data_IF_005945740909
#
_entry.id   IF_005945740909
#
_cell.length_a   1.000
_cell.length_b   1.000
_cell.length_c   1.000
_cell.angle_alpha   90.00
_cell.angle_beta   90.00
_cell.angle_gamma   90.00
#
_symmetry.space_group_name_H-M   'P 1'
#
loop_
_entity.id
_entity.type
_entity.pdbx_description
1 polymer ?
#
# COMPACT_ATOMS: atom_id res chain seq x y z
N UNK A 1 -14.91 13.89 13.00
CA UNK A 1 -13.83 14.26 13.46
C UNK A 1 -13.34 15.20 14.48
N UNK A 2 -12.72 14.37 15.49
CA UNK A 2 -12.97 15.89 17.30
C UNK A 2 -11.54 15.83 17.16
N UNK A 3 -11.67 17.59 16.84
CA UNK A 3 -10.31 18.06 17.11
C UNK A 3 -9.97 17.71 18.50
N UNK A 4 -8.38 17.79 18.32
CA UNK A 4 -7.98 17.94 20.48
C UNK A 4 -8.63 18.21 21.11
N UNK A 5 -8.80 19.50 20.43
CA UNK A 5 -9.75 20.56 22.31
C UNK A 5 -10.95 20.00 22.47
N UNK A 6 -11.48 19.76 20.74
CA UNK A 6 -12.73 18.63 21.97
C UNK A 6 -12.69 16.96 22.83
N UNK A 7 -11.50 16.71 22.27
CA UNK A 7 -11.19 15.78 23.44
C UNK A 7 -11.12 16.15 24.94
N UNK A 8 -10.43 17.80 24.95
CA UNK A 8 -10.01 18.59 25.89
C UNK A 8 -11.51 18.44 27.19
N UNK A 9 -12.42 18.92 25.70
CA UNK A 9 -13.55 19.14 26.40
C UNK A 9 -14.21 18.11 27.34
N UNK A 10 -14.06 17.09 26.24
CA UNK A 10 -15.36 15.83 26.75
C UNK A 10 -14.47 15.10 27.94
N UNK A 11 -13.49 15.03 27.83
CA UNK A 11 -12.54 14.30 28.46
C UNK A 11 -11.18 14.84 29.85
N UNK A 12 -11.14 16.20 29.97
CA UNK A 12 -10.58 17.12 30.72
C UNK A 12 -9.13 17.14 30.37
N UNK A 13 -7.92 16.93 31.68
CA UNK A 13 -6.97 17.19 30.80
C UNK A 13 -6.01 15.55 30.60
N UNK A 14 -5.53 15.87 29.41
CA UNK A 14 -5.24 14.31 28.50
C UNK A 14 -4.14 14.32 29.67
N UNK A 15 -4.08 12.47 29.91
CA UNK A 15 -2.74 12.24 30.76
C UNK A 15 -2.49 10.51 30.07
N UNK A 16 -1.17 10.58 30.44
CA UNK A 16 -1.08 9.25 29.74
C UNK A 16 -0.60 8.04 30.49
N UNK A 17 -1.52 6.83 30.94
CA UNK A 17 -1.16 5.99 31.65
C UNK A 17 -0.04 4.50 31.11
N UNK A 18 1.23 5.22 31.85
CA UNK A 18 2.09 4.36 31.67
C UNK A 18 2.31 2.63 31.57
N UNK A 19 2.98 1.64 31.08
CA UNK A 19 2.46 0.55 31.69
C UNK A 19 2.84 0.11 33.11
N UNK A 20 3.51 1.02 33.95
CA UNK A 20 3.41 0.35 35.06
C UNK A 20 1.78 1.40 36.41
N UNK A 21 1.23 1.81 35.48
CA UNK A 21 -0.06 2.59 35.83
C UNK A 21 -0.31 3.97 36.41
N UNK A 22 1.28 4.70 36.17
CA UNK A 22 1.23 5.86 36.47
C UNK A 22 0.76 7.12 35.42
N UNK A 23 -0.13 8.01 36.12
CA UNK A 23 -0.63 9.14 35.75
C UNK A 23 0.49 10.35 34.49
N UNK A 24 0.87 10.54 34.02
CA UNK A 24 1.45 11.54 33.54
C UNK A 24 0.65 12.61 32.65
N UNK A 25 0.65 14.21 32.87
CA UNK A 25 0.18 15.08 32.44
C UNK A 25 0.74 14.75 31.01
N UNK A 26 0.11 15.11 29.75
CA UNK A 26 0.63 15.79 28.63
C UNK A 26 1.39 16.93 28.34
N UNK A 27 2.44 16.67 28.12
CA UNK A 27 3.07 18.53 28.12
C UNK A 27 2.99 18.95 26.55
N UNK A 28 2.68 20.04 26.53
CA UNK A 28 2.92 20.76 25.18
C UNK A 28 3.27 20.68 23.83
N UNK A 29 4.67 19.78 23.90
CA UNK A 29 5.66 19.39 23.08
C UNK A 29 4.60 18.09 22.58
N UNK A 30 4.47 17.26 23.90
CA UNK A 30 4.01 16.04 23.23
C UNK A 30 2.72 15.99 22.58
N UNK A 31 1.83 17.07 23.16
CA UNK A 31 0.56 17.45 22.36
C UNK A 31 0.63 17.78 20.90
N UNK A 32 1.86 18.80 20.38
CA UNK A 32 1.97 18.86 18.93
C UNK A 32 2.33 17.54 18.30
N UNK A 33 2.96 16.69 19.17
CA UNK A 33 3.16 15.59 17.93
C UNK A 33 2.14 14.40 17.94
N UNK A 34 1.49 14.82 18.65
CA UNK A 34 -0.16 14.15 18.75
C UNK A 34 -0.93 14.81 17.67
N UNK A 35 -0.75 15.84 17.68
CA UNK A 35 -1.94 16.28 16.24
C UNK A 35 -1.11 16.23 14.93
N UNK A 36 0.12 15.97 15.38
CA UNK A 36 0.97 15.87 13.58
C UNK A 36 0.52 14.58 13.36
N UNK A 37 0.76 13.48 14.51
CA UNK A 37 0.06 12.01 14.21
C UNK A 37 -1.39 11.81 13.97
N UNK A 38 -1.98 13.15 14.12
CA UNK A 38 -3.97 13.06 13.94
C UNK A 38 -3.43 13.33 12.38
N UNK A 39 -3.38 14.32 11.81
CA UNK A 39 -2.84 15.28 10.62
C UNK A 39 -2.21 13.78 9.66
N UNK A 40 -1.65 12.77 9.88
CA UNK A 40 -1.36 11.99 9.35
C UNK A 40 -2.24 10.96 9.01
N UNK A 41 -2.81 10.52 10.28
CA UNK A 41 -4.30 9.87 10.31
C UNK A 41 -5.16 10.14 8.99
N UNK A 42 -5.50 11.37 9.29
CA UNK A 42 -7.10 11.74 8.47
C UNK A 42 -5.95 11.76 6.95
N UNK A 43 -4.80 11.81 7.01
CA UNK A 43 -4.88 11.94 5.02
C UNK A 43 -4.47 10.22 4.88
N UNK A 44 -4.31 9.31 5.52
CA UNK A 44 -4.86 8.15 4.85
C UNK A 44 -6.32 7.98 5.18
N UNK A 45 -7.52 8.81 6.21
CA UNK A 45 -9.05 8.52 5.63
C UNK A 45 -9.03 9.31 4.36
N UNK A 46 -8.97 10.20 4.33
CA UNK A 46 -9.46 10.63 2.95
C UNK A 46 -8.61 10.44 1.99
N UNK A 47 -7.94 9.14 1.75
CA UNK A 47 -7.09 8.63 1.12
C UNK A 47 -8.27 7.21 0.75
N UNK A 48 -8.71 6.55 1.63
CA UNK A 48 -9.25 5.27 1.57
C UNK A 48 -10.77 6.55 0.76
N UNK A 49 -11.27 7.29 1.49
CA UNK A 49 -12.37 8.11 1.25
C UNK A 49 -12.49 8.83 -0.81
N UNK A 50 -11.59 8.71 -0.88
CA UNK A 50 -10.90 9.41 -2.43
C UNK A 50 -11.04 8.41 -3.17
N UNK A 51 -10.82 6.88 -2.78
CA UNK A 51 -11.03 5.85 -3.11
C UNK A 51 -12.48 5.13 -3.24
N UNK A 52 -13.15 5.46 -2.56
CA UNK A 52 -14.41 5.14 -1.58
C UNK A 52 -15.29 6.04 -2.82
N UNK A 53 -15.06 6.85 -3.44
CA UNK A 53 -16.08 7.93 -4.08
C UNK A 53 -16.13 8.06 -5.36
N UNK A 54 -14.92 7.02 -5.97
CA UNK A 54 -14.77 6.82 -7.62
C UNK A 54 -14.15 8.42 -7.83
N UNK A 55 -13.50 8.75 -7.62
CA UNK A 55 -12.51 9.88 -7.92
C UNK A 55 -11.27 9.70 -8.28
N UNK A 56 -10.76 8.27 -8.31
CA UNK A 56 -9.35 7.71 -8.63
C UNK A 56 -9.67 6.65 -9.23
N UNK A 57 -8.84 6.68 -10.56
CA UNK A 57 -8.96 5.34 -11.28
C UNK A 57 -8.15 4.17 -11.15
N UNK A 58 -8.44 2.89 -10.53
CA UNK A 58 -8.02 2.09 -9.97
C UNK A 58 -8.08 1.10 -10.64
N UNK A 59 -6.68 0.49 -10.29
CA UNK A 59 -6.38 -1.33 -11.56
C UNK A 59 -6.20 -2.14 -10.25
N UNK A 60 -7.16 -2.85 -10.59
CA UNK A 60 -6.83 -3.75 -9.48
C UNK A 60 -6.57 -5.74 -9.73
N UNK A 61 -5.30 -5.87 -9.35
CA UNK A 61 -4.85 -7.32 -9.75
C UNK A 61 -5.31 -8.19 -8.62
N UNK A 62 -5.49 -9.55 -8.77
CA UNK A 62 -5.12 -10.39 -8.06
C UNK A 62 -4.93 -11.54 -7.70
N UNK A 63 -3.62 -12.17 -7.23
CA UNK A 63 -2.50 -12.69 -7.14
C UNK A 63 -2.88 -14.02 -6.30
N UNK A 64 -3.05 -15.02 -6.75
CA UNK A 64 -2.84 -16.79 -6.51
C UNK A 64 -2.31 -17.00 -5.45
N UNK A 65 -2.14 -18.78 -5.19
CA UNK A 65 -1.23 -18.56 -3.75
C UNK A 65 0.35 -18.75 -3.98
N UNK A 66 0.98 -18.62 -4.94
CA UNK A 66 2.29 -18.62 -5.72
C UNK A 66 2.89 -17.61 -4.87
N UNK A 67 2.78 -16.47 -4.14
CA UNK A 67 3.13 -15.21 -3.54
C UNK A 67 3.59 -16.18 -2.25
N UNK A 68 3.03 -17.11 -2.19
CA UNK A 68 3.64 -17.69 -0.29
C UNK A 68 4.93 -18.66 -0.54
N UNK A 69 5.15 -18.94 -1.67
CA UNK A 69 6.32 -19.95 -1.81
C UNK A 69 7.15 -19.21 -2.75
N UNK A 70 6.80 -18.77 -3.75
CA UNK A 70 7.71 -17.53 -4.74
C UNK A 70 8.85 -16.62 -3.78
N UNK A 71 7.70 -15.45 -2.75
CA UNK A 71 8.16 -14.13 -2.06
C UNK A 71 8.36 -13.49 -2.95
N UNK A 72 7.43 -13.67 -4.00
CA UNK A 72 6.83 -12.43 -5.04
C UNK A 72 5.74 -12.02 -5.19
N UNK A 73 5.45 -10.89 -6.12
CA UNK A 73 4.52 -10.57 -6.69
C UNK A 73 4.70 -10.63 -8.26
N UNK A 74 3.92 -10.80 -8.73
CA UNK A 74 3.77 -10.65 -10.49
C UNK A 74 2.70 -9.62 -11.12
N UNK A 75 3.49 -8.69 -11.71
CA UNK A 75 3.07 -7.82 -12.10
C UNK A 75 3.05 -7.99 -13.91
N UNK A 76 2.18 -7.39 -14.60
CA UNK A 76 1.93 -8.07 -16.16
C UNK A 76 2.37 -6.63 -16.60
N UNK A 77 3.22 -7.01 -17.74
CA UNK A 77 4.13 -5.74 -18.31
C UNK A 77 3.65 -6.08 -19.96
N UNK A 78 3.11 -6.96 -20.07
CA UNK A 78 2.94 -7.27 -21.84
C UNK A 78 1.85 -8.74 -21.77
N UNK A 79 0.54 -8.19 -23.03
CA UNK A 79 0.31 -9.66 -23.35
C UNK A 79 0.62 -9.64 -24.84
N UNK A 80 0.76 -11.11 -25.39
CA UNK A 80 0.89 -11.30 -26.28
C UNK A 80 1.54 -10.49 -27.24
N UNK A 81 2.69 -10.31 -26.11
CA UNK A 81 3.93 -9.52 -27.13
C UNK A 81 3.74 -7.75 -27.02
N UNK A 82 2.14 -7.36 -27.01
CA UNK A 82 2.20 -6.00 -27.01
C UNK A 82 2.41 -5.63 -25.60
N UNK A 83 2.58 -4.15 -25.03
CA UNK A 83 2.56 -3.81 -24.16
C UNK A 83 1.25 -3.84 -23.37
N UNK A 84 0.81 -4.39 -21.91
CA UNK A 84 -0.27 -4.26 -21.06
C UNK A 84 -0.39 -4.31 -19.35
N UNK A 85 -0.76 -4.52 -18.85
CA UNK A 85 -1.19 -4.32 -17.20
C UNK A 85 -0.50 -2.75 -17.16
N UNK A 86 0.50 -3.10 -15.80
CA UNK A 86 1.24 -1.67 -15.62
C UNK A 86 1.66 -0.87 -16.97
N UNK A 87 1.65 -1.28 -17.96
CA UNK A 87 2.83 -0.68 -18.69
C UNK A 87 1.85 0.04 -20.06
N UNK A 88 0.34 -0.35 -19.45
CA UNK A 88 -0.79 0.62 -20.29
C UNK A 88 -1.68 1.28 -19.57
N UNK A 89 -1.69 1.01 -18.28
CA UNK A 89 -2.83 1.30 -17.31
C UNK A 89 -2.79 3.05 -17.36
N UNK A 90 -3.88 3.68 -17.17
CA UNK A 90 -5.11 5.02 -17.35
C UNK A 90 -4.89 4.79 -15.79
N UNK A 91 -4.86 4.01 -15.14
CA UNK A 91 -4.78 4.57 -13.32
C UNK A 91 -3.78 4.70 -12.77
N UNK A 92 -4.28 5.70 -11.67
CA UNK A 92 -3.30 6.45 -10.61
C UNK A 92 -2.75 5.51 -9.70
N UNK A 93 -3.87 4.30 -9.20
CA UNK A 93 -3.34 3.51 -8.25
C UNK A 93 -3.77 1.79 -8.44
N UNK A 94 -2.90 1.15 -7.83
CA UNK A 94 -2.59 -0.32 -8.20
C UNK A 94 -2.73 -0.81 -7.15
N UNK A 95 -3.66 -1.98 -6.79
CA UNK A 95 -4.51 -2.21 -6.17
C UNK A 95 -4.11 -3.91 -6.06
N UNK A 96 -2.79 -4.68 -5.33
CA UNK A 96 -2.30 -5.92 -6.09
C UNK A 96 -2.88 -7.03 -4.28
N UNK A 97 -3.95 -7.37 -4.69
CA UNK A 97 -4.54 -8.05 -3.87
C UNK A 97 -3.68 -9.61 -3.62
N UNK A 98 -3.70 -9.75 -2.55
CA UNK A 98 -3.00 -11.87 -2.24
C UNK A 98 -4.11 -12.55 -1.30
N UNK A 99 -4.26 -13.96 -2.51
CA UNK A 99 -5.16 -14.54 -2.26
C UNK A 99 -4.61 -16.31 -1.42
N UNK A 100 -5.77 -16.89 -0.82
CA UNK A 100 -5.07 -17.81 -0.05
C UNK A 100 -6.32 -19.09 0.29
N UNK A 101 -6.05 -19.86 -0.52
CA UNK A 101 -7.24 -20.91 -0.71
C UNK A 101 -8.53 -20.11 -1.32
N UNK A 102 -8.46 -19.32 -2.24
CA UNK A 102 -9.76 -18.50 -2.94
C UNK A 102 -10.22 -17.71 -2.22
N UNK A 103 -9.50 -16.74 -1.07
CA UNK A 103 -9.92 -15.91 0.28
C UNK A 103 -8.91 -14.98 -0.03
N UNK A 104 -9.51 -13.54 -0.21
CA UNK A 104 -8.32 -12.60 -0.57
C UNK A 104 -7.75 -12.61 1.47
N UNK A 105 -6.99 -12.53 1.67
CA UNK A 105 -5.98 -12.48 2.94
C UNK A 105 -5.05 -10.94 3.19
N UNK A 106 -5.13 -10.45 2.40
CA UNK A 106 -4.18 -8.96 2.44
C UNK A 106 -4.04 -8.12 1.14
N UNK A 107 -3.31 -7.70 1.15
CA UNK A 107 -2.83 -6.91 -0.30
C UNK A 107 -1.79 -5.77 0.10
N UNK A 108 -1.12 -4.93 -1.06
CA UNK A 108 -0.70 -4.13 -1.67
C UNK A 108 -1.44 -2.76 -2.28
N UNK A 109 -1.12 -1.57 -1.65
CA UNK A 109 -1.79 -0.29 -2.57
C UNK A 109 -0.71 0.63 -2.67
N UNK A 110 -0.41 0.57 -4.14
CA UNK A 110 0.62 1.69 -5.11
C UNK A 110 0.13 2.97 -5.67
N UNK A 111 1.04 3.61 -5.79
CA UNK A 111 0.77 4.41 -6.87
C UNK A 111 1.23 4.10 -8.18
N UNK A 112 0.32 3.78 -9.03
CA UNK A 112 1.13 3.38 -10.61
C UNK A 112 2.62 3.87 -10.48
N UNK A 113 3.10 4.82 -10.57
CA UNK A 113 4.21 5.93 -10.90
C UNK A 113 5.39 5.19 -10.12
N UNK A 114 4.96 4.72 -8.55
CA UNK A 114 6.20 4.14 -8.00
C UNK A 114 6.32 2.58 -8.24
N UNK A 115 4.89 2.23 -8.67
CA UNK A 115 5.37 0.65 -9.16
C UNK A 115 6.47 0.46 -10.55
N UNK A 116 6.04 1.63 -11.35
CA UNK A 116 6.77 1.50 -12.59
C UNK A 116 8.28 1.63 -12.34
N UNK A 117 8.55 2.79 -11.49
CA UNK A 117 9.82 2.93 -10.95
C UNK A 117 10.11 2.18 -10.49
N UNK A 118 9.70 1.52 -9.46
CA UNK A 118 10.41 -0.07 -8.62
C UNK A 118 10.96 -0.78 -9.79
N UNK A 119 10.14 -1.22 -10.90
CA UNK A 119 10.32 -2.24 -11.72
C UNK A 119 11.74 -1.53 -12.91
N UNK A 120 11.28 -0.30 -12.96
CA UNK A 120 12.74 0.28 -13.37
C UNK A 120 14.14 0.20 -12.64
N UNK A 121 13.81 0.06 -11.63
CA UNK A 121 15.06 0.36 -10.40
C UNK A 121 15.61 -1.14 -10.31
N UNK A 122 14.95 -2.18 -10.13
CA UNK A 122 15.34 -3.50 -10.21
C UNK A 122 15.86 -4.07 -11.46
N UNK A 123 15.28 -3.84 -12.70
CA UNK A 123 15.92 -3.93 -13.80
C UNK A 123 17.29 -3.32 -14.19
N UNK A 124 17.52 -1.88 -13.24
CA UNK A 124 18.20 -1.47 -13.38
C UNK A 124 19.65 -1.73 -12.87
N UNK A 125 19.32 -2.54 -11.63
CA UNK A 125 20.03 -3.41 -10.50
C UNK A 125 20.03 -4.94 -10.92
N UNK A 126 19.65 -5.18 -11.98
CA UNK A 126 19.77 -6.64 -12.45
C UNK A 126 18.88 -7.61 -12.10
N UNK A 127 18.06 -6.60 -11.07
CA UNK A 127 17.44 -8.07 -10.08
C UNK A 127 15.80 -8.17 -10.43
N UNK A 128 15.77 -7.69 -11.75
CA UNK A 128 14.20 -7.98 -12.16
C UNK A 128 14.28 -8.90 -12.76
N UNK A 129 13.43 -10.27 -12.40
CA UNK A 129 12.87 -11.44 -12.75
C UNK A 129 11.52 -11.39 -13.88
N UNK A 130 11.63 -11.86 -15.03
CA UNK A 130 10.70 -12.21 -16.15
C UNK A 130 10.75 -13.58 -16.75
N UNK A 131 9.10 -13.97 -16.56
CA UNK A 131 8.46 -15.24 -16.54
C UNK A 131 7.04 -14.67 -17.39
N UNK A 132 7.15 -16.12 -18.54
CA UNK A 132 5.52 -15.90 -18.88
C UNK A 132 4.83 -16.59 -17.89
N UNK A 133 3.69 -15.93 -17.78
CA UNK A 133 2.47 -16.89 -17.09
C UNK A 133 1.04 -16.48 -17.94
N UNK A 134 0.60 -16.12 -16.71
CA UNK A 134 -1.50 -15.92 -17.51
C UNK A 134 -1.85 -17.35 -17.97
N UNK A 135 -3.24 -17.09 -18.46
CA UNK A 135 -3.72 -18.01 -18.75
C UNK A 135 -3.00 -18.46 -20.53
N UNK A 136 -2.60 -19.73 -21.19
CA UNK A 136 -2.38 -19.82 -21.75
C UNK A 136 -0.33 -19.43 -21.67
N UNK A 137 0.14 -19.12 -20.88
CA UNK A 137 1.77 -18.31 -20.76
C UNK A 137 1.49 -17.09 -21.79
N UNK A 138 0.86 -16.50 -21.91
CA UNK A 138 0.12 -15.01 -22.57
C UNK A 138 0.94 -13.83 -22.06
N UNK A 139 0.99 -13.81 -21.11
CA UNK A 139 1.27 -12.52 -20.04
C UNK A 139 2.56 -12.85 -19.85
N UNK A 140 3.96 -11.64 -20.36
CA UNK A 140 4.95 -11.08 -19.24
C UNK A 140 4.59 -10.49 -18.16
N UNK A 141 5.35 -11.26 -17.21
CA UNK A 141 5.03 -10.51 -16.17
C UNK A 141 6.59 -10.01 -14.99
N UNK A 142 6.64 -9.21 -14.50
CA UNK A 142 8.11 -8.92 -13.72
C UNK A 142 7.54 -9.20 -12.18
N UNK A 143 8.89 -10.15 -12.09
CA UNK A 143 8.51 -11.12 -10.59
C UNK A 143 9.19 -9.57 -9.42
N UNK A 144 8.61 -9.15 -8.99
CA UNK A 144 9.06 -8.22 -7.87
C UNK A 144 9.34 -8.78 -6.24
N UNK A 145 10.41 -9.17 -5.77
CA UNK A 145 10.17 -9.72 -4.28
C UNK A 145 9.39 -8.89 -3.46
N UNK A 146 8.99 -9.50 -2.52
CA UNK A 146 7.87 -8.66 -1.50
C UNK A 146 8.82 -7.50 -0.43
N UNK A 147 10.31 -8.42 -0.57
CA UNK A 147 11.42 -7.56 0.41
C UNK A 147 11.77 -6.55 -0.29
N UNK A 148 12.05 -6.05 -1.94
CA UNK A 148 12.08 -4.99 -2.26
C UNK A 148 11.38 -4.08 -2.51
N UNK A 149 9.56 -4.06 -2.02
CA UNK A 149 8.76 -3.36 -2.60
C UNK A 149 8.95 -2.19 -2.34
N UNK A 150 8.97 -2.01 -0.78
CA UNK A 150 9.20 -1.09 -0.07
C UNK A 150 11.02 -0.15 0.28
N UNK A 151 12.07 -0.58 -0.44
CA UNK A 151 13.21 -0.64 -0.15
C UNK A 151 13.49 0.55 -1.26
N UNK A 152 13.64 1.87 -0.61
CA UNK A 152 14.23 2.62 -1.25
C UNK A 152 15.66 3.31 -1.48
#
# INVERSE_FOLDING_TARGET
LIKLLDIHKVFGDLELITYDGRLIPLKYEEMKKFDLDLEFGQMGEKFVEDLQNGNTKIEVKTERDLWKTTGNIAVEIRYKGNPSGISTTGSSIWIHLLSDNNKIVGGYIFSVDYLKKKIIELKEKGKLKLVMGGDFNASQMALIPRTELFHL
#
